data_IF_438738892303
#
_entry.id   IF_438738892303
#
_cell.length_a   1.000
_cell.length_b   1.000
_cell.length_c   1.000
_cell.angle_alpha   90.00
_cell.angle_beta   90.00
_cell.angle_gamma   90.00
#
_symmetry.space_group_name_H-M   'P 1'
#
loop_
_entity.id
_entity.type
_entity.pdbx_description
1 polymer ?
#
# COMPACT_ATOMS: atom_id res chain seq x y z
N UNK A 1 -6.33 18.54 -26.96
CA UNK A 1 -5.50 17.97 -25.97
C UNK A 1 -5.82 17.60 -24.91
N UNK A 2 -4.81 16.33 -24.93
CA UNK A 2 -5.28 15.69 -23.45
C UNK A 2 -4.27 16.05 -22.52
N UNK A 3 -4.44 16.20 -21.61
CA UNK A 3 -3.21 16.77 -20.17
C UNK A 3 -2.23 15.31 -20.25
N UNK A 4 -1.19 15.84 -19.61
CA UNK A 4 -0.33 14.83 -19.07
C UNK A 4 -0.83 13.65 -17.93
N UNK A 5 -1.63 14.20 -17.33
CA UNK A 5 -2.75 13.44 -16.38
C UNK A 5 -3.27 12.07 -16.94
N UNK A 6 -4.19 12.84 -18.01
CA UNK A 6 -5.19 11.82 -19.31
C UNK A 6 -4.11 10.90 -19.69
N UNK A 7 -2.95 11.26 -20.02
CA UNK A 7 -2.09 10.53 -21.13
C UNK A 7 -1.46 9.22 -20.03
N UNK A 8 -1.18 9.42 -18.89
CA UNK A 8 -1.19 8.52 -17.67
C UNK A 8 -2.09 7.46 -16.69
N UNK A 9 -3.22 8.17 -17.52
CA UNK A 9 -4.18 6.92 -17.31
C UNK A 9 -5.33 7.87 -15.96
N UNK A 10 -4.88 8.94 -15.71
CA UNK A 10 -5.76 9.53 -14.94
C UNK A 10 -7.50 10.27 -15.48
N UNK A 11 -8.33 10.56 -14.32
CA UNK A 11 -9.70 10.31 -14.96
C UNK A 11 -9.97 12.05 -14.31
N UNK A 12 -10.82 12.86 -14.45
CA UNK A 12 -11.16 14.24 -14.03
C UNK A 12 -12.90 14.19 -13.80
N UNK A 13 -13.29 14.06 -12.47
CA UNK A 13 -14.75 14.56 -12.47
C UNK A 13 -14.92 16.23 -12.53
N UNK A 14 -16.44 16.68 -12.87
CA UNK A 14 -16.51 17.96 -13.29
C UNK A 14 -17.23 18.27 -11.59
N UNK A 15 -16.95 19.09 -11.00
CA UNK A 15 -17.74 20.25 -10.05
C UNK A 15 -17.75 21.47 -10.30
N UNK A 16 -18.90 22.11 -10.18
CA UNK A 16 -19.22 23.21 -10.16
C UNK A 16 -18.21 23.98 -11.31
N UNK A 17 -18.06 23.56 -12.52
CA UNK A 17 -17.85 24.04 -13.84
C UNK A 17 -15.81 23.93 -13.84
N UNK A 18 -15.22 22.90 -12.45
CA UNK A 18 -14.03 22.55 -12.35
C UNK A 18 -14.05 21.47 -12.49
N UNK A 19 -12.77 20.63 -13.73
CA UNK A 19 -11.89 19.49 -13.09
C UNK A 19 -11.25 19.09 -12.47
N UNK A 20 -11.79 18.50 -12.05
CA UNK A 20 -10.73 17.75 -10.41
C UNK A 20 -11.04 16.77 -10.97
N UNK A 21 -9.12 16.47 -10.58
CA UNK A 21 -8.77 14.87 -11.11
C UNK A 21 -9.08 14.15 -9.60
N UNK A 22 -9.09 12.89 -10.38
CA UNK A 22 -9.75 11.31 -9.59
C UNK A 22 -8.79 10.96 -8.96
N UNK A 23 -8.34 10.98 -7.95
CA UNK A 23 -7.69 10.46 -7.23
C UNK A 23 -7.85 9.31 -6.42
N UNK A 24 -7.52 7.85 -6.97
CA UNK A 24 -7.62 7.22 -6.76
C UNK A 24 -6.28 6.26 -6.53
N UNK A 25 -5.83 5.62 -5.70
CA UNK A 25 -4.89 4.34 -5.45
C UNK A 25 -5.19 3.46 -5.92
N UNK A 26 -4.12 2.44 -6.51
CA UNK A 26 -4.23 1.78 -7.50
C UNK A 26 -5.37 0.59 -6.56
N UNK A 27 -5.73 -0.62 -7.28
CA UNK A 27 -6.39 -1.40 -6.15
C UNK A 27 -5.23 -2.59 -5.75
N UNK A 28 -5.04 -2.67 -4.24
CA UNK A 28 -4.22 -3.81 -4.18
C UNK A 28 -4.61 -4.63 -3.33
N UNK A 29 -4.56 -5.98 -3.74
CA UNK A 29 -4.96 -7.09 -3.26
C UNK A 29 -5.18 -6.98 -1.73
N UNK A 30 -6.28 -7.34 -1.53
CA UNK A 30 -6.12 -7.92 0.43
C UNK A 30 -5.63 -9.12 0.56
N UNK A 31 -4.77 -8.94 0.99
CA UNK A 31 -4.60 -10.23 1.53
C UNK A 31 -4.14 -10.11 3.02
N UNK A 32 -4.74 -11.26 4.13
CA UNK A 32 -5.04 -10.92 5.53
C UNK A 32 -3.69 -10.88 6.43
N UNK A 33 -3.49 -9.81 7.11
CA UNK A 33 -2.27 -9.55 7.69
C UNK A 33 -2.59 -10.07 9.11
N UNK A 34 -1.48 -11.37 9.44
CA UNK A 34 -0.84 -11.65 10.39
C UNK A 34 -0.75 -11.00 11.61
N UNK A 35 0.02 -11.49 12.89
CA UNK A 35 0.67 -10.90 13.88
C UNK A 35 1.49 -9.73 13.98
N UNK A 36 2.21 -10.52 12.70
CA UNK A 36 3.78 -9.80 12.35
C UNK A 36 3.94 -9.18 11.25
N UNK A 37 3.27 -8.92 10.21
CA UNK A 37 2.63 -8.29 9.74
C UNK A 37 1.92 -6.75 10.09
N UNK A 38 1.43 -6.83 11.17
CA UNK A 38 0.47 -6.45 12.16
C UNK A 38 1.32 -5.26 12.97
N UNK A 39 2.49 -6.25 13.85
CA UNK A 39 3.20 -5.40 14.51
C UNK A 39 4.17 -4.46 13.84
N UNK A 40 4.43 -5.04 12.92
CA UNK A 40 5.20 -4.20 11.86
C UNK A 40 4.90 -2.69 10.88
N UNK A 41 3.09 -3.22 10.77
CA UNK A 41 2.66 -1.90 10.64
C UNK A 41 2.68 -0.76 11.72
N UNK A 42 2.49 -1.45 12.88
CA UNK A 42 2.61 -0.06 14.42
C UNK A 42 3.96 0.36 14.17
N UNK A 43 5.21 -0.26 14.03
CA UNK A 43 6.88 0.17 14.07
C UNK A 43 6.62 1.09 12.88
N UNK A 44 6.26 0.87 11.64
CA UNK A 44 6.42 1.68 10.71
C UNK A 44 5.64 2.98 10.98
N UNK A 45 4.15 3.12 11.17
CA UNK A 45 3.57 4.31 11.18
C UNK A 45 4.29 5.27 12.77
N UNK A 46 4.79 4.18 13.85
CA UNK A 46 5.73 4.81 15.14
C UNK A 46 6.94 5.42 14.63
N UNK A 47 7.58 4.57 14.15
CA UNK A 47 9.11 5.10 13.82
C UNK A 47 9.23 5.19 12.42
N UNK A 48 8.94 4.85 11.83
CA UNK A 48 9.07 4.83 10.20
C UNK A 48 8.17 5.60 9.12
N UNK A 49 7.68 6.86 9.57
CA UNK A 49 6.65 7.42 8.75
C UNK A 49 6.81 7.53 7.45
N UNK A 50 8.02 7.93 6.67
CA UNK A 50 8.19 7.99 5.62
C UNK A 50 7.80 7.10 4.47
N UNK A 51 9.10 5.77 5.38
CA UNK A 51 8.57 4.28 4.75
C UNK A 51 7.19 4.16 5.02
N UNK A 52 6.19 4.23 5.56
CA UNK A 52 5.05 3.56 6.03
C UNK A 52 4.43 4.63 4.96
N UNK A 53 4.73 5.94 4.43
CA UNK A 53 3.69 6.59 3.68
C UNK A 53 4.00 6.40 2.15
N UNK A 54 5.29 6.21 1.97
CA UNK A 54 5.98 5.79 0.24
C UNK A 54 5.45 4.10 0.43
N UNK A 55 5.00 3.20 0.93
CA UNK A 55 4.25 2.09 0.79
C UNK A 55 2.84 2.18 0.42
N UNK A 56 2.41 3.03 1.71
CA UNK A 56 1.21 3.65 1.03
C UNK A 56 0.72 4.29 0.28
N UNK A 57 1.53 5.10 -0.44
CA UNK A 57 1.18 5.90 -1.78
C UNK A 57 1.43 5.19 -2.85
N UNK A 58 2.76 4.13 -2.70
CA UNK A 58 2.77 3.03 -3.73
C UNK A 58 1.81 1.99 -4.27
N UNK A 59 0.73 1.87 -3.09
CA UNK A 59 -0.13 0.51 -2.96
C UNK A 59 0.57 -0.77 -3.09
N UNK A 60 1.59 -0.92 -2.31
CA UNK A 60 2.57 -1.87 -1.97
C UNK A 60 2.37 -2.29 -0.39
N UNK A 61 1.47 -1.68 0.28
CA UNK A 61 1.54 -1.87 1.90
C UNK A 61 1.35 -3.21 2.26
N UNK A 62 -0.36 -3.46 1.63
CA UNK A 62 -0.45 -4.83 2.46
C UNK A 62 0.26 -6.18 1.86
N UNK A 63 0.56 -6.09 0.42
CA UNK A 63 1.76 -7.36 0.06
C UNK A 63 2.79 -7.07 0.94
N UNK A 64 3.19 -6.05 1.06
CA UNK A 64 4.75 -5.83 2.05
C UNK A 64 4.11 -6.66 3.57
N UNK A 65 3.29 -6.10 3.91
CA UNK A 65 3.04 -6.99 5.95
C UNK A 65 2.82 -8.17 5.66
N UNK A 66 1.95 -8.51 4.58
CA UNK A 66 2.10 -9.95 4.40
C UNK A 66 3.00 -11.07 4.08
N UNK A 67 4.05 -10.04 3.19
CA UNK A 67 5.30 -11.16 3.16
C UNK A 67 6.06 -10.93 4.61
N UNK A 68 5.95 -10.01 5.48
CA UNK A 68 6.32 -10.27 6.51
C UNK A 68 5.98 -11.45 7.38
N UNK A 69 4.66 -11.43 7.71
CA UNK A 69 4.16 -12.68 8.06
C UNK A 69 4.44 -14.17 7.39
N UNK A 70 4.62 -14.30 6.43
CA UNK A 70 5.27 -15.19 5.09
C UNK A 70 6.58 -15.44 5.99
N UNK A 71 7.50 -14.94 6.07
CA UNK A 71 8.64 -14.59 6.72
C UNK A 71 8.69 -15.10 8.21
N UNK A 72 8.19 -14.45 8.80
CA UNK A 72 7.92 -14.91 10.18
C UNK A 72 7.92 -16.36 10.52
N UNK A 73 6.58 -17.03 9.52
CA UNK A 73 6.31 -18.22 9.95
C UNK A 73 7.01 -19.25 8.98
N UNK A 74 7.98 -19.35 7.91
CA UNK A 74 8.99 -19.75 8.00
C UNK A 74 10.10 -19.78 8.75
N UNK A 75 10.59 -18.95 9.22
CA UNK A 75 11.49 -18.86 10.60
C UNK A 75 11.10 -20.01 11.85
N UNK A 76 9.75 -19.85 11.72
CA UNK A 76 9.18 -20.47 13.09
C UNK A 76 9.28 -21.86 12.44
N UNK A 77 9.29 -22.44 11.42
CA UNK A 77 8.91 -24.09 10.72
C UNK A 77 10.27 -24.62 11.08
N UNK A 78 11.38 -23.40 10.61
CA UNK A 78 12.90 -23.67 10.14
C UNK A 78 13.58 -24.13 11.80
N UNK A 79 13.32 -23.60 12.64
CA UNK A 79 13.65 -23.61 14.08
C UNK A 79 12.61 -25.00 14.67
N UNK A 80 11.75 -25.29 14.05
CA UNK A 80 10.47 -26.58 15.01
C UNK A 80 11.24 -28.00 13.86
N UNK A 81 11.98 -27.79 13.22
CA UNK A 81 12.67 -29.45 12.71
C UNK A 81 13.91 -29.60 12.27
#
# INVERSE_FOLDING_TARGET
MKSIFEQLGGTYREENGYLIPDLRLPDEEEKPIGIWGQRHLDYLKQYRRVTYTNFLTSGRLNAYLADIDRQAQERADRQSG
#
